data_IF_326240963098
#
_entry.id   IF_326240963098
#
_cell.length_a   1.000
_cell.length_b   1.000
_cell.length_c   1.000
_cell.angle_alpha   90.00
_cell.angle_beta   90.00
_cell.angle_gamma   90.00
#
_symmetry.space_group_name_H-M   'P 1'
#
loop_
_entity.id
_entity.type
_entity.pdbx_description
1 polymer ?
#
# COMPACT_ATOMS: atom_id res chain seq x y z
N UNK A 1 -39.76 -7.91 -21.12
CA UNK A 1 -38.84 -7.85 -21.56
C UNK A 1 -37.62 -6.26 -21.62
N UNK A 2 -36.54 -6.41 -20.75
CA UNK A 2 -36.11 -5.38 -20.96
C UNK A 2 -35.37 -5.19 -22.79
N UNK A 3 -35.60 -4.07 -23.19
CA UNK A 3 -35.18 -3.91 -24.18
C UNK A 3 -33.55 -3.58 -24.28
N UNK A 4 -32.98 -4.11 -24.62
CA UNK A 4 -31.85 -3.53 -24.28
C UNK A 4 -31.19 -2.36 -25.61
N UNK A 5 -31.82 -1.74 -25.26
CA UNK A 5 -31.85 -0.35 -25.99
C UNK A 5 -29.58 -0.17 -26.53
N UNK A 6 -28.79 -0.55 -26.37
CA UNK A 6 -27.48 -0.44 -27.01
C UNK A 6 -27.45 -1.79 -27.37
N UNK A 7 -26.49 -1.94 -28.55
CA UNK A 7 -25.61 -3.13 -29.27
C UNK A 7 -23.96 -3.72 -27.88
N UNK A 8 -23.94 -4.67 -27.35
CA UNK A 8 -22.70 -5.25 -26.68
C UNK A 8 -21.39 -4.25 -27.04
N UNK A 9 -21.45 -4.05 -28.65
CA UNK A 9 -20.30 -2.78 -28.90
C UNK A 9 -20.52 -1.45 -28.52
N UNK A 10 -21.86 -1.11 -28.55
CA UNK A 10 -22.38 0.65 -28.09
C UNK A 10 -22.55 0.16 -26.47
N UNK A 11 -22.49 -0.29 -25.87
CA UNK A 11 -22.29 -0.44 -24.53
C UNK A 11 -21.34 -0.21 -24.20
N UNK A 12 -20.11 -1.36 -24.35
CA UNK A 12 -18.65 -0.97 -24.57
C UNK A 12 -17.93 0.39 -24.61
N UNK A 13 -18.80 1.10 -25.91
CA UNK A 13 -18.40 2.32 -26.62
C UNK A 13 -18.74 3.23 -25.87
N UNK A 14 -19.76 3.31 -25.03
CA UNK A 14 -20.30 4.21 -23.87
C UNK A 14 -18.99 4.01 -22.54
N UNK A 15 -19.36 5.42 -22.25
CA UNK A 15 -18.22 5.77 -21.02
C UNK A 15 -16.85 5.25 -21.39
N UNK A 16 -16.08 4.83 -22.61
CA UNK A 16 -14.86 5.08 -23.31
C UNK A 16 -14.42 5.89 -24.60
N UNK A 17 -13.32 6.00 -24.40
CA UNK A 17 -12.42 6.52 -25.69
C UNK A 17 -12.40 5.26 -27.11
N UNK A 18 -13.15 6.24 -27.77
CA UNK A 18 -13.56 5.49 -29.00
C UNK A 18 -12.15 5.66 -30.10
N UNK A 19 -10.83 5.96 -29.48
CA UNK A 19 -10.04 6.25 -30.06
C UNK A 19 -9.43 7.94 -29.75
N UNK A 20 -8.68 8.96 -30.41
CA UNK A 20 -7.99 9.81 -30.17
C UNK A 20 -9.15 10.89 -30.55
N UNK A 21 -9.34 11.77 -29.84
CA UNK A 21 -10.39 12.78 -30.47
C UNK A 21 -9.79 13.28 -31.20
N UNK A 22 -10.72 14.23 -32.00
CA UNK A 22 -10.26 14.96 -33.21
C UNK A 22 -9.83 16.28 -32.89
N UNK A 23 -8.79 16.85 -33.68
CA UNK A 23 -8.65 18.27 -33.05
C UNK A 23 -9.84 19.08 -33.01
N UNK A 24 -10.93 19.15 -33.64
CA UNK A 24 -11.64 19.82 -33.59
C UNK A 24 -12.89 19.34 -32.15
N UNK A 25 -12.45 18.16 -31.53
CA UNK A 25 -13.23 18.19 -30.31
C UNK A 25 -12.22 18.23 -29.45
N UNK A 26 -11.12 18.35 -29.01
CA UNK A 26 -10.33 19.12 -28.15
C UNK A 26 -10.06 20.12 -28.42
N UNK A 27 -10.40 21.15 -29.46
CA UNK A 27 -10.65 23.02 -29.24
C UNK A 27 -12.30 23.00 -28.57
N UNK A 28 -13.11 21.82 -28.66
CA UNK A 28 -14.06 22.21 -27.95
C UNK A 28 -14.32 21.62 -26.79
N UNK A 29 -13.86 20.22 -26.33
CA UNK A 29 -14.38 19.97 -25.16
C UNK A 29 -12.95 19.75 -24.12
N UNK A 30 -11.84 19.80 -25.07
CA UNK A 30 -10.85 19.79 -23.91
C UNK A 30 -9.65 21.43 -23.30
N UNK A 31 -10.22 22.47 -24.62
CA UNK A 31 -10.01 23.86 -23.61
C UNK A 31 -10.54 23.95 -22.19
N UNK A 32 -9.72 24.32 -22.04
CA UNK A 32 -9.71 24.79 -19.89
C UNK A 32 -9.82 26.59 -20.30
N UNK A 33 -11.52 26.82 -20.11
CA UNK A 33 -11.80 28.36 -19.43
C UNK A 33 -11.14 28.74 -18.17
N UNK A 34 -11.48 29.98 -17.92
CA UNK A 34 -10.70 30.46 -16.90
C UNK A 34 -11.17 29.56 -15.41
N UNK A 35 -13.02 28.94 -15.62
CA UNK A 35 -13.07 28.71 -14.08
C UNK A 35 -12.40 27.23 -14.34
N UNK A 36 -12.19 26.40 -15.65
CA UNK A 36 -11.08 25.30 -15.12
C UNK A 36 -10.13 25.47 -14.64
N UNK A 37 -9.41 26.69 -15.04
CA UNK A 37 -7.74 27.42 -14.62
C UNK A 37 -7.97 27.51 -12.89
N UNK A 38 -9.42 28.03 -12.39
CA UNK A 38 -9.16 28.64 -11.09
C UNK A 38 -9.27 27.18 -10.69
N UNK A 39 -9.86 26.27 -10.68
CA UNK A 39 -9.91 24.92 -9.87
C UNK A 39 -8.80 23.92 -10.24
N UNK A 40 -8.32 24.22 -11.23
CA UNK A 40 -6.61 23.74 -11.58
C UNK A 40 -5.71 23.96 -10.49
N UNK A 41 -5.64 25.47 -10.64
CA UNK A 41 -4.70 26.03 -9.99
C UNK A 41 -4.09 25.91 -8.36
N UNK A 42 -5.54 25.41 -8.09
CA UNK A 42 -6.00 24.98 -6.55
C UNK A 42 -5.33 23.62 -6.14
N UNK A 43 -4.90 23.30 -6.94
CA UNK A 43 -3.95 21.30 -7.25
C UNK A 43 -2.45 22.01 -7.22
N UNK A 44 -2.19 21.30 -5.66
CA UNK A 44 -0.70 21.42 -5.71
C UNK A 44 0.12 20.22 -6.54
N UNK A 45 1.39 20.92 -7.19
CA UNK A 45 2.77 20.30 -8.09
C UNK A 45 1.53 19.70 -9.77
N UNK A 46 2.47 20.19 -10.63
CA UNK A 46 2.26 20.17 -11.90
C UNK A 46 1.55 18.86 -12.52
N UNK A 47 1.49 17.71 -12.06
CA UNK A 47 1.17 16.24 -12.51
C UNK A 47 -0.56 16.06 -11.81
N UNK A 48 -0.67 17.21 -10.69
CA UNK A 48 -1.98 17.09 -10.21
C UNK A 48 -3.08 17.43 -10.81
N UNK A 49 -2.24 19.09 -11.36
CA UNK A 49 -3.01 19.79 -12.61
C UNK A 49 -3.25 19.06 -13.82
N UNK A 50 -2.44 18.53 -14.02
CA UNK A 50 -2.33 18.19 -15.51
C UNK A 50 -3.55 16.78 -15.31
N UNK A 51 -3.68 15.88 -14.34
CA UNK A 51 -4.50 15.32 -13.65
C UNK A 51 -5.86 15.11 -13.52
N UNK A 52 -5.76 16.30 -12.88
CA UNK A 52 -7.22 17.05 -12.83
C UNK A 52 -8.00 17.54 -13.95
N UNK A 53 -7.03 18.46 -14.58
CA UNK A 53 -7.37 18.98 -16.04
C UNK A 53 -8.22 17.91 -17.09
N UNK A 54 -6.73 16.56 -16.87
CA UNK A 54 -7.62 15.26 -18.30
C UNK A 54 -9.14 14.59 -17.63
N UNK A 55 -8.99 14.67 -16.04
CA UNK A 55 -10.44 14.21 -15.82
C UNK A 55 -11.63 14.93 -15.74
N UNK A 56 -11.40 16.25 -15.37
CA UNK A 56 -12.44 17.45 -15.37
C UNK A 56 -13.11 17.47 -17.49
N UNK A 57 -12.14 17.41 -18.35
CA UNK A 57 -12.45 17.27 -19.53
C UNK A 57 -12.38 16.38 -20.02
N UNK A 58 -12.16 14.90 -20.03
CA UNK A 58 -13.16 13.83 -19.77
C UNK A 58 -13.97 13.65 -19.94
N UNK A 59 -14.65 13.61 -18.31
CA UNK A 59 -16.56 13.69 -18.08
C UNK A 59 -16.61 14.77 -18.64
N UNK A 60 -16.16 15.99 -19.63
CA UNK A 60 -16.82 17.15 -20.39
C UNK A 60 -16.85 16.46 -21.65
N UNK A 61 -16.21 15.30 -21.77
CA UNK A 61 -16.88 15.13 -23.39
C UNK A 61 -17.46 13.64 -23.35
N UNK A 62 -16.68 12.58 -22.07
CA UNK A 62 -17.58 11.05 -22.03
C UNK A 62 -19.05 10.76 -20.92
N UNK A 63 -18.76 12.04 -20.35
CA UNK A 63 -20.22 12.15 -19.76
C UNK A 63 -19.95 11.38 -18.19
N UNK A 64 -18.56 11.01 -17.97
CA UNK A 64 -18.19 10.02 -16.59
C UNK A 64 -16.73 10.33 -16.59
N UNK A 65 -16.82 9.85 -15.22
CA UNK A 65 -14.64 9.77 -14.98
C UNK A 65 -14.44 8.39 -15.32
N UNK A 66 -13.66 8.41 -15.61
CA UNK A 66 -13.15 6.83 -16.29
C UNK A 66 -12.61 6.16 -15.05
N UNK A 67 -12.85 4.93 -14.86
CA UNK A 67 -12.14 4.52 -13.74
C UNK A 67 -10.84 3.84 -13.79
N UNK A 68 -10.26 4.02 -15.03
CA UNK A 68 -8.70 3.83 -15.12
C UNK A 68 -8.42 4.59 -16.02
N UNK A 69 -7.65 5.88 -15.44
CA UNK A 69 -7.11 7.25 -15.88
C UNK A 69 -5.59 7.41 -16.24
N UNK A 70 -5.44 6.15 -16.81
CA UNK A 70 -4.29 5.68 -18.06
C UNK A 70 -5.32 5.53 -19.00
N UNK A 71 -6.23 5.59 -19.11
CA UNK A 71 -7.35 5.15 -20.35
C UNK A 71 -7.97 6.45 -21.25
N UNK A 72 -7.53 7.35 -20.71
CA UNK A 72 -7.43 8.97 -21.37
C UNK A 72 -6.03 8.50 -22.89
N UNK A 73 -6.63 9.27 -23.62
CA UNK A 73 -5.96 9.43 -25.21
C UNK A 73 -4.74 10.10 -24.91
N UNK A 74 -3.30 9.65 -25.45
CA UNK A 74 -1.96 10.66 -25.46
C UNK A 74 -2.23 11.89 -25.86
N UNK A 75 -2.86 12.19 -27.00
CA UNK A 75 -3.40 13.33 -27.65
C UNK A 75 -4.11 14.54 -26.61
N UNK A 76 -4.89 14.03 -25.98
CA UNK A 76 -5.82 15.00 -24.87
C UNK A 76 -4.98 15.06 -23.63
N UNK A 77 -3.86 14.15 -23.26
CA UNK A 77 -2.64 14.71 -22.29
C UNK A 77 -1.90 15.91 -22.76
N UNK A 78 -1.27 15.39 -24.07
CA UNK A 78 -0.38 16.47 -24.84
C UNK A 78 -1.10 18.06 -25.03
N UNK A 79 -2.58 17.50 -25.16
CA UNK A 79 -3.44 19.06 -25.92
C UNK A 79 -3.21 20.06 -24.17
N UNK A 80 -3.42 19.01 -23.06
CA UNK A 80 -3.94 19.97 -21.81
C UNK A 80 -2.38 20.40 -21.31
N UNK A 81 -1.49 19.38 -21.28
CA UNK A 81 0.06 19.52 -20.90
C UNK A 81 0.35 21.14 -21.70
N UNK A 82 0.27 21.37 -22.75
CA UNK A 82 0.40 22.69 -23.53
C UNK A 82 -0.30 23.43 -22.91
N UNK A 83 -1.76 23.31 -22.43
CA UNK A 83 -2.62 24.80 -22.09
C UNK A 83 -2.06 25.01 -21.02
N UNK A 84 -1.75 24.27 -20.15
CA UNK A 84 -1.13 24.54 -18.43
C UNK A 84 0.27 24.72 -18.39
N UNK A 85 1.15 24.79 -19.60
CA UNK A 85 2.32 25.57 -19.96
C UNK A 85 3.43 24.81 -18.96
N UNK A 86 2.90 23.35 -18.93
CA UNK A 86 3.87 22.21 -18.35
C UNK A 86 4.97 22.28 -19.43
N UNK A 87 5.93 22.26 -19.78
CA UNK A 87 6.89 21.95 -20.40
C UNK A 87 7.58 20.51 -20.56
N UNK A 88 7.25 19.62 -21.68
CA UNK A 88 7.49 18.04 -21.86
C UNK A 88 8.77 17.86 -21.52
N UNK A 89 8.92 17.34 -20.62
CA UNK A 89 10.42 16.58 -20.28
C UNK A 89 10.36 15.36 -20.93
N UNK A 90 11.22 15.44 -21.89
CA UNK A 90 11.66 14.77 -23.09
C UNK A 90 11.03 13.32 -23.44
N UNK A 91 9.96 13.44 -23.91
CA UNK A 91 9.37 11.88 -24.24
C UNK A 91 10.16 10.76 -23.93
N UNK A 92 9.47 10.24 -22.35
CA UNK A 92 9.30 8.96 -21.87
C UNK A 92 8.13 8.48 -22.67
N UNK A 93 7.82 7.52 -23.56
CA UNK A 93 6.81 6.84 -23.67
C UNK A 93 5.17 6.97 -23.23
N UNK A 94 4.63 7.61 -23.74
CA UNK A 94 3.01 7.99 -23.26
C UNK A 94 2.18 7.65 -22.15
N UNK A 95 2.83 7.36 -21.35
CA UNK A 95 1.94 6.80 -20.08
C UNK A 95 3.10 7.34 -18.38
N UNK A 96 4.12 7.61 -18.14
CA UNK A 96 4.51 7.88 -17.27
C UNK A 96 4.16 9.64 -16.83
N UNK A 97 3.92 10.48 -17.69
CA UNK A 97 3.44 11.66 -16.89
C UNK A 97 1.67 11.16 -16.39
N UNK A 98 1.30 10.47 -16.91
CA UNK A 98 -0.24 10.24 -16.66
C UNK A 98 -0.09 9.02 -15.03
N UNK A 99 0.41 8.44 -15.50
CA UNK A 99 0.70 7.45 -13.47
C UNK A 99 0.94 7.97 -12.96
N UNK A 100 1.89 9.06 -12.80
CA UNK A 100 2.55 9.73 -11.91
C UNK A 100 1.28 11.40 -11.59
N UNK A 101 0.56 11.55 -12.58
CA UNK A 101 -0.43 12.56 -12.54
C UNK A 101 -1.75 11.94 -12.06
N UNK A 102 -1.97 10.84 -12.36
CA UNK A 102 -3.86 10.21 -12.12
C UNK A 102 -4.12 10.10 -11.02
N UNK A 103 -3.70 10.50 -9.69
CA UNK A 103 -3.61 9.71 -8.30
C UNK A 103 -4.31 10.86 -7.72
N UNK A 104 -5.42 11.76 -7.43
CA UNK A 104 -6.19 12.85 -6.34
C UNK A 104 -7.19 12.96 -6.94
N UNK A 105 -8.29 13.14 -7.76
CA UNK A 105 -9.46 13.51 -7.96
C UNK A 105 -10.22 11.89 -7.57
N UNK A 106 -9.86 10.99 -8.70
CA UNK A 106 -10.20 9.94 -8.44
C UNK A 106 -10.01 9.74 -6.89
N UNK A 107 -8.86 9.96 -5.99
CA UNK A 107 -8.85 9.00 -4.80
C UNK A 107 -9.82 9.67 -3.93
N UNK A 108 -10.31 11.08 -3.78
CA UNK A 108 -11.32 11.72 -3.25
C UNK A 108 -12.35 10.84 -3.12
N UNK A 109 -12.92 10.21 -4.62
CA UNK A 109 -13.91 9.67 -4.29
C UNK A 109 -13.52 8.51 -3.87
N UNK A 110 -12.23 7.77 -4.32
CA UNK A 110 -12.13 5.97 -3.69
C UNK A 110 -11.62 5.72 -2.34
N UNK A 111 -11.49 7.69 -1.85
CA UNK A 111 -10.87 7.54 -0.12
C UNK A 111 -12.62 7.26 0.70
N UNK A 112 -13.26 8.40 0.01
CA UNK A 112 -14.82 8.12 0.85
C UNK A 112 -15.39 6.97 0.43
N UNK A 113 -15.32 6.45 -0.32
CA UNK A 113 -15.77 5.05 -0.55
C UNK A 113 -15.65 4.15 0.11
N UNK A 114 -14.16 4.40 -0.08
CA UNK A 114 -13.03 3.47 1.08
C UNK A 114 -13.54 3.69 2.67
N UNK A 115 -13.95 4.76 2.71
CA UNK A 115 -14.10 4.93 4.63
C UNK A 115 -15.88 4.63 4.55
N UNK A 116 -16.60 4.83 4.10
CA UNK A 116 -17.99 4.18 3.31
C UNK A 116 -18.09 2.82 3.88
N UNK A 117 -17.25 2.65 3.16
CA UNK A 117 -17.41 0.74 3.19
C UNK A 117 -16.50 0.48 4.41
N UNK A 118 -15.63 1.00 4.49
CA UNK A 118 -14.95 0.55 6.20
C UNK A 118 -16.28 0.91 7.05
N UNK A 119 -17.04 1.57 7.12
CA UNK A 119 -17.83 1.86 8.37
C UNK A 119 -19.00 1.33 8.16
N UNK A 120 -19.26 0.50 6.81
CA UNK A 120 -20.93 0.01 6.18
C UNK A 120 -20.64 -1.80 6.53
N UNK A 121 -19.54 -2.16 5.87
CA UNK A 121 -19.43 -3.33 5.41
C UNK A 121 -18.11 -4.25 6.46
N UNK A 122 -18.71 -5.19 7.60
CA UNK A 122 -18.03 -5.94 8.57
C UNK A 122 -17.03 -6.22 8.36
N UNK A 123 -16.91 -7.48 6.96
CA UNK A 123 -16.14 -8.15 6.46
C UNK A 123 -14.94 -7.34 6.16
N UNK A 124 -15.45 -6.15 5.10
CA UNK A 124 -13.87 -5.21 4.62
C UNK A 124 -13.44 -4.37 5.95
N UNK A 125 -13.99 -4.61 6.51
CA UNK A 125 -13.45 -3.85 8.25
C UNK A 125 -12.44 -4.42 8.66
N UNK A 126 -12.85 -5.95 8.42
CA UNK A 126 -11.94 -7.01 9.30
C UNK A 126 -10.94 -7.32 8.35
N UNK A 127 -10.88 -7.37 7.44
CA UNK A 127 -10.15 -7.84 6.36
C UNK A 127 -8.79 -6.93 7.05
N UNK A 128 -9.18 -5.25 6.19
CA UNK A 128 -8.28 -4.23 6.25
C UNK A 128 -7.65 -4.34 7.94
N UNK A 129 -8.00 -4.40 9.03
CA UNK A 129 -7.70 -4.43 10.53
C UNK A 129 -6.27 -5.58 10.52
N UNK A 130 -6.71 -6.79 9.72
CA UNK A 130 -6.18 -8.00 9.66
C UNK A 130 -4.44 -7.45 9.12
N UNK A 131 -4.68 -6.77 8.13
CA UNK A 131 -3.63 -6.24 7.03
C UNK A 131 -2.67 -4.90 7.87
N UNK A 132 -3.44 -4.28 8.45
CA UNK A 132 -2.91 -3.34 9.57
C UNK A 132 -1.98 -3.66 10.89
N UNK A 133 -2.88 -4.90 11.12
CA UNK A 133 -2.20 -5.49 12.81
C UNK A 133 -0.70 -6.16 12.23
N UNK A 134 -1.12 -7.01 11.26
CA UNK A 134 0.33 -7.11 10.76
C UNK A 134 1.66 -5.94 10.51
N UNK A 135 1.38 -5.44 9.78
CA UNK A 135 1.82 -4.19 9.91
C UNK A 135 2.50 -3.47 11.01
N UNK A 136 1.48 -3.07 11.77
CA UNK A 136 1.82 -2.71 13.25
C UNK A 136 2.33 -3.57 14.10
N UNK A 137 2.64 -5.42 14.33
CA UNK A 137 3.26 -5.86 14.62
C UNK A 137 4.13 -6.09 14.20
N UNK A 138 4.49 -6.00 13.10
CA UNK A 138 6.18 -5.87 12.44
C UNK A 138 7.15 -4.73 12.92
N UNK A 139 5.85 -3.46 12.49
CA UNK A 139 6.74 -1.91 13.10
C UNK A 139 7.30 -2.29 14.75
N UNK A 140 6.08 -2.44 15.43
CA UNK A 140 6.33 -2.44 16.88
C UNK A 140 7.29 -3.77 17.17
N UNK A 141 7.58 -4.73 16.45
CA UNK A 141 8.94 -5.51 16.81
C UNK A 141 10.11 -5.00 16.30
N UNK A 142 10.10 -4.51 15.16
CA UNK A 142 10.98 -3.57 14.56
C UNK A 142 11.95 -2.19 15.23
N UNK A 143 11.12 -1.70 16.39
CA UNK A 143 11.21 -0.90 17.30
C UNK A 143 11.34 -1.08 18.63
N UNK A 144 11.63 -2.53 18.77
CA UNK A 144 12.07 -2.69 19.85
C UNK A 144 13.53 -3.75 19.66
N UNK A 145 13.70 -4.08 18.71
CA UNK A 145 14.80 -4.32 17.97
C UNK A 145 15.67 -3.33 17.81
N UNK A 146 15.27 -2.02 16.95
CA UNK A 146 15.83 -0.90 16.97
C UNK A 146 15.54 -0.23 17.86
N UNK A 147 16.40 -0.73 19.24
CA UNK A 147 16.23 0.28 20.65
C UNK A 147 16.65 1.43 20.63
N UNK A 148 17.84 1.63 20.09
CA UNK A 148 18.92 2.61 20.22
C UNK A 148 18.70 3.90 19.56
N UNK A 149 18.91 4.93 19.78
CA UNK A 149 18.13 6.26 19.68
C UNK A 149 16.90 6.56 19.17
N UNK A 150 15.96 5.98 20.27
CA UNK A 150 14.67 6.09 19.61
C UNK A 150 14.03 5.57 18.46
N UNK A 151 14.71 4.98 17.48
CA UNK A 151 14.52 3.93 16.30
C UNK A 151 14.72 5.16 15.15
N UNK A 152 15.58 6.16 15.63
CA UNK A 152 15.91 7.48 14.78
C UNK A 152 16.90 6.66 13.77
N UNK A 153 16.48 7.23 12.48
CA UNK A 153 18.25 6.37 11.64
C UNK A 153 18.97 8.26 11.47
N UNK A 154 19.98 7.98 11.80
CA UNK A 154 20.59 9.45 11.47
C UNK A 154 22.06 9.37 11.05
N UNK A 155 21.87 9.19 9.90
CA UNK A 155 23.17 9.37 8.60
C UNK A 155 23.16 10.21 7.96
N UNK A 156 24.54 10.75 7.47
CA UNK A 156 24.18 11.79 6.55
C UNK A 156 24.31 10.91 4.53
N UNK A 157 24.27 9.78 4.33
CA UNK A 157 24.43 9.11 3.21
C UNK A 157 23.53 8.02 3.49
N UNK A 158 23.08 8.05 2.13
CA UNK A 158 21.71 6.79 1.77
C UNK A 158 22.43 5.25 2.17
N UNK A 159 23.68 5.23 1.67
CA UNK A 159 24.02 3.49 1.58
C UNK A 159 24.57 3.07 3.18
N UNK A 160 24.71 3.92 4.03
CA UNK A 160 24.42 3.44 4.97
C UNK A 160 23.45 3.04 5.93
N UNK A 161 22.13 4.14 5.62
CA UNK A 161 20.57 4.23 5.84
C UNK A 161 20.20 2.58 5.10
N UNK A 162 20.69 2.24 3.93
CA UNK A 162 20.39 1.02 3.48
C UNK A 162 20.82 0.29 4.35
N UNK A 163 22.43 0.11 4.44
CA UNK A 163 22.83 -1.12 5.23
C UNK A 163 22.11 -1.34 6.62
N UNK A 164 21.66 -0.22 7.57
CA UNK A 164 20.94 -0.46 8.64
C UNK A 164 20.12 -0.77 8.34
N UNK A 165 18.85 -0.45 7.48
CA UNK A 165 17.82 -0.87 7.54
C UNK A 165 17.82 -2.58 6.70
N UNK A 166 18.84 -3.05 6.42
CA UNK A 166 19.14 -4.36 5.63
C UNK A 166 19.52 -5.27 6.51
N UNK A 167 20.24 -4.74 7.61
CA UNK A 167 20.44 -5.50 9.12
C UNK A 167 19.48 -5.65 9.89
N UNK A 168 18.41 -4.65 10.40
CA UNK A 168 17.34 -4.66 11.13
C UNK A 168 16.37 -5.62 10.04
N UNK A 169 16.02 -5.45 8.66
CA UNK A 169 15.22 -6.42 7.75
C UNK A 169 15.42 -7.78 8.67
N UNK A 170 17.22 -8.55 8.36
CA UNK A 170 17.26 -9.54 8.65
C UNK A 170 17.43 -9.87 10.05
N UNK A 171 17.47 -9.29 11.18
CA UNK A 171 17.27 -9.54 12.61
C UNK A 171 16.20 -9.47 12.74
N UNK A 172 14.89 -8.64 12.41
CA UNK A 172 13.88 -8.86 13.01
C UNK A 172 12.87 -10.39 12.10
N UNK A 173 13.42 -11.00 10.80
CA UNK A 173 13.23 -12.22 9.96
C UNK A 173 13.45 -12.97 10.84
N UNK A 174 14.82 -13.14 11.36
CA UNK A 174 15.31 -14.07 11.86
C UNK A 174 15.02 -14.49 13.83
N UNK A 175 14.24 -13.06 14.04
CA UNK A 175 13.20 -13.38 15.64
C UNK A 175 12.01 -13.70 15.11
N UNK A 176 11.17 -13.38 13.75
CA UNK A 176 10.29 -14.04 12.96
C UNK A 176 10.30 -15.74 12.94
N UNK A 177 11.26 -16.07 11.94
CA UNK A 177 11.49 -17.14 12.26
C UNK A 177 11.78 -18.42 13.22
N UNK A 178 11.94 -17.54 14.58
CA UNK A 178 12.53 -18.20 15.84
C UNK A 178 11.04 -18.30 16.44
N UNK A 179 10.00 -17.17 16.82
CA UNK A 179 8.68 -16.94 17.34
C UNK A 179 8.30 -17.89 16.64
N UNK A 180 8.30 -18.23 14.92
CA UNK A 180 6.94 -19.63 14.35
C UNK A 180 6.99 -20.80 14.81
N UNK A 181 9.05 -21.40 14.78
CA UNK A 181 9.17 -22.11 14.99
C UNK A 181 8.79 -22.87 16.55
N UNK A 182 8.99 -21.39 17.75
CA UNK A 182 8.87 -22.24 18.86
C UNK A 182 7.25 -22.36 18.72
N UNK A 183 6.46 -21.23 18.30
CA UNK A 183 5.05 -21.42 18.82
C UNK A 183 4.06 -22.56 18.15
N UNK A 184 5.09 -23.28 16.95
CA UNK A 184 4.35 -24.65 16.22
C UNK A 184 4.95 -25.59 17.32
N UNK A 185 5.95 -25.25 18.33
CA UNK A 185 6.41 -26.50 18.87
C UNK A 185 5.60 -26.38 20.30
N UNK A 186 5.11 -25.18 20.57
CA UNK A 186 3.97 -24.96 21.23
C UNK A 186 2.68 -25.70 21.51
N UNK A 187 2.25 -25.26 20.01
CA UNK A 187 0.78 -25.48 19.99
C UNK A 187 1.11 -27.29 19.71
N UNK A 188 1.75 -27.55 19.00
CA UNK A 188 2.38 -29.41 19.27
C UNK A 188 2.19 -29.85 20.70
N UNK A 189 3.17 -29.49 21.43
CA UNK A 189 3.27 -29.85 22.96
C UNK A 189 1.71 -29.41 23.78
N UNK A 190 0.83 -28.49 23.62
CA UNK A 190 -0.07 -28.27 24.13
C UNK A 190 -1.19 -29.33 23.35
N UNK A 191 -1.37 -29.85 22.60
CA UNK A 191 -2.24 -30.86 22.09
C UNK A 191 -2.11 -31.93 22.44
N UNK A 192 -0.55 -32.47 22.54
CA UNK A 192 0.06 -33.56 23.28
C UNK A 192 -0.22 -33.92 24.66
N UNK A 193 0.02 -32.72 25.49
CA UNK A 193 -0.40 -32.52 26.99
C UNK A 193 -2.08 -32.82 26.93
N UNK A 194 -3.16 -32.59 26.26
CA UNK A 194 -4.42 -32.67 25.92
C UNK A 194 -5.33 -31.75 25.98
N UNK A 195 -4.76 -30.35 26.15
CA UNK A 195 -5.54 -28.95 25.69
C UNK A 195 -6.16 -29.10 24.27
N UNK A 196 -7.81 -28.44 24.35
CA UNK A 196 -8.14 -28.18 23.05
C UNK A 196 -7.68 -26.95 22.75
N UNK A 197 -6.39 -27.02 21.72
CA UNK A 197 -6.07 -26.12 20.73
C UNK A 197 -6.63 -26.23 19.09
N UNK A 198 -8.08 -25.34 19.25
CA UNK A 198 -8.82 -25.59 17.84
C UNK A 198 -7.75 -24.68 16.74
N UNK A 199 -7.84 -25.53 15.42
CA UNK A 199 -7.26 -24.62 14.34
C UNK A 199 -7.66 -23.31 14.03
N UNK A 200 -8.63 -22.85 14.59
CA UNK A 200 -9.06 -21.35 14.19
C UNK A 200 -8.44 -20.07 15.02
N UNK A 201 -8.32 -20.90 16.46
CA UNK A 201 -7.08 -19.87 17.46
C UNK A 201 -5.57 -19.80 16.58
N UNK A 202 -4.93 -20.86 16.06
CA UNK A 202 -3.42 -20.95 15.25
C UNK A 202 -3.66 -20.37 14.73
N UNK A 203 -4.99 -19.88 13.50
CA UNK A 203 -4.61 -19.62 12.42
C UNK A 203 -5.11 -17.70 12.81
N UNK A 204 -4.80 -17.06 14.54
CA UNK A 204 -4.99 -15.97 15.05
C UNK A 204 -3.60 -15.81 15.72
N UNK A 205 -3.06 -16.84 15.91
CA UNK A 205 -1.49 -16.34 15.99
C UNK A 205 -0.73 -15.32 15.66
N UNK A 206 0.11 -14.28 16.17
CA UNK A 206 0.77 -13.62 15.47
C UNK A 206 2.24 -14.00 15.52
N UNK A 207 3.47 -13.51 14.50
CA UNK A 207 4.95 -13.95 15.15
C UNK A 207 5.48 -12.80 15.35
N UNK A 208 4.36 -11.62 16.03
CA UNK A 208 5.33 -10.80 16.36
C UNK A 208 5.62 -10.61 17.51
N UNK A 209 5.65 -11.60 18.42
CA UNK A 209 5.37 -11.82 19.95
C UNK A 209 6.97 -11.29 20.48
N UNK A 210 7.53 -10.42 21.10
CA UNK A 210 8.51 -9.95 21.65
C UNK A 210 8.63 -9.57 23.76
N UNK A 211 7.71 -9.73 24.26
CA UNK A 211 8.50 -9.57 24.99
C UNK A 211 8.75 -10.48 26.36
N UNK A 212 9.16 -11.95 25.02
CA UNK A 212 10.60 -12.94 25.67
C UNK A 212 11.51 -12.52 25.05
N UNK A 213 11.91 -11.36 24.55
CA UNK A 213 13.24 -11.29 23.91
C UNK A 213 13.98 -10.07 24.33
N UNK A 214 14.39 -10.00 25.53
CA UNK A 214 15.51 -9.47 25.85
C UNK A 214 16.24 -8.44 24.99
N UNK A 215 16.65 -7.40 24.78
CA UNK A 215 17.14 -6.62 23.86
C UNK A 215 18.37 -5.71 24.52
N UNK A 216 18.04 -5.48 26.04
CA UNK A 216 19.20 -5.19 26.77
C UNK A 216 20.13 -6.00 27.59
N UNK A 217 21.44 -5.83 26.96
CA UNK A 217 22.35 -6.61 27.98
C UNK A 217 23.54 -6.17 27.40
N UNK A 218 24.94 -7.14 27.58
CA UNK A 218 26.00 -7.67 26.89
C UNK A 218 25.45 -9.16 25.44
N UNK A 219 25.89 -9.03 25.12
CA UNK A 219 26.27 -9.61 23.52
C UNK A 219 27.69 -9.90 23.31
N UNK A 220 27.49 -11.21 23.50
CA UNK A 220 29.03 -11.89 23.15
C UNK A 220 28.61 -12.73 21.62
N UNK A 221 29.62 -12.46 20.78
CA UNK A 221 29.79 -13.04 19.86
C UNK A 221 30.62 -14.09 19.87
N UNK A 222 30.93 -14.63 20.48
CA UNK A 222 31.49 -16.10 20.64
C UNK A 222 30.36 -17.19 20.57
N UNK A 223 30.38 -17.42 19.24
CA UNK A 223 29.11 -18.60 18.67
C UNK A 223 29.81 -20.25 19.82
N UNK A 224 28.82 -20.46 20.45
CA UNK A 224 29.37 -21.44 21.74
C UNK A 224 28.79 -22.78 20.47
N UNK A 225 29.62 -24.05 20.80
CA UNK A 225 29.16 -25.28 19.75
C UNK A 225 27.88 -25.61 20.49
N UNK A 226 26.60 -25.04 19.67
CA UNK A 226 25.17 -25.36 20.02
C UNK A 226 25.19 -26.86 19.45
N UNK A 227 24.91 -27.46 20.46
CA UNK A 227 24.33 -29.25 19.67
C UNK A 227 23.40 -29.35 18.79
N UNK A 228 22.91 -28.63 17.91
CA UNK A 228 21.64 -28.55 17.11
C UNK A 228 20.18 -28.43 18.28
N UNK A 229 19.26 -28.27 17.33
CA UNK A 229 17.79 -28.73 17.37
C UNK A 229 17.19 -26.96 18.42
N UNK A 230 16.32 -27.58 18.70
CA UNK A 230 15.25 -26.47 19.75
C UNK A 230 15.80 -26.49 21.40
N UNK A 231 15.75 -25.50 21.89
CA UNK A 231 15.62 -25.01 23.14
C UNK A 231 13.97 -25.84 23.96
N UNK A 232 14.74 -26.20 25.37
CA UNK A 232 13.60 -27.07 26.00
C UNK A 232 12.61 -25.87 25.99
N UNK A 233 11.02 -26.32 25.83
CA UNK A 233 9.90 -25.32 26.12
C UNK A 233 10.16 -25.16 27.68
N UNK A 234 9.51 -23.75 27.86
CA UNK A 234 9.60 -23.24 29.35
C UNK A 234 8.37 -23.96 30.26
N UNK A 235 8.66 -24.13 31.53
CA UNK A 235 7.39 -24.73 32.11
C UNK A 235 6.80 -23.68 32.42
N UNK A 236 5.16 -23.24 32.65
CA UNK A 236 4.64 -22.06 33.19
C UNK A 236 3.97 -22.26 34.36
N UNK A 237 4.42 -23.40 35.18
CA UNK A 237 3.94 -23.60 36.59
C UNK A 237 5.26 -23.75 37.11
N UNK A 238 6.54 -23.26 36.69
CA UNK A 238 8.18 -23.30 37.30
C UNK A 238 7.79 -21.47 37.74
N UNK A 239 7.79 -21.28 38.86
CA UNK A 239 7.87 -20.28 39.55
C UNK A 239 9.47 -19.54 39.06
N UNK A 240 9.31 -18.09 39.05
CA UNK A 240 10.67 -16.93 38.63
C UNK A 240 11.94 -16.95 39.27
N UNK A 241 12.05 -17.93 40.00
CA UNK A 241 13.48 -18.15 40.34
C UNK A 241 15.05 -19.06 39.49
N UNK A 242 15.26 -18.45 38.46
CA UNK A 242 16.44 -18.83 38.26
C UNK A 242 17.38 -17.33 37.14
#
# INVERSE_FOLDING_TARGET
MPVEFLTDAQAAAYAAYDGAPSRTELERFFFLDDADRELIEGKRRSHNRLGFAAQLTTARYLGVFLDDPTGVPPEVVDYLAEQLGIAGTGRPSGVAPMERAGIRPATAIAKSLHILRLADEPGYRRQIKAQANLQEGRHALARKIFHGRSGQLYQRYQDGMEDQLGALGLVLNAVVLFNTRYMDATVSQLRADGFDVRDEDVARLSPFVRQHINMLGRYSFKLPELPGGMRPLRDPDATDEE
#
